data_IF_139719771670
#
_entry.id   IF_139719771670
#
_cell.length_a   1.000
_cell.length_b   1.000
_cell.length_c   1.000
_cell.angle_alpha   90.00
_cell.angle_beta   90.00
_cell.angle_gamma   90.00
#
_symmetry.space_group_name_H-M   'P 1'
#
loop_
_entity.id
_entity.type
_entity.pdbx_description
1 polymer ?
#
# COMPACT_ATOMS: atom_id res chain seq x y z
N UNK A 1 14.34 -7.36 6.69
CA UNK A 1 13.57 -6.71 5.85
C UNK A 1 12.20 -7.21 7.00
N UNK A 2 11.10 -6.34 7.65
CA UNK A 2 10.34 -6.85 8.28
C UNK A 2 9.20 -7.53 7.79
N UNK A 3 9.02 -8.84 8.33
CA UNK A 3 7.36 -8.97 7.02
C UNK A 3 6.40 -7.71 7.20
N UNK A 4 5.71 -8.08 6.13
CA UNK A 4 4.61 -7.32 5.66
C UNK A 4 3.45 -7.57 6.04
N UNK A 5 2.41 -6.53 6.63
CA UNK A 5 1.53 -7.00 7.06
C UNK A 5 0.31 -5.41 6.87
N UNK A 6 -0.59 -6.09 5.94
CA UNK A 6 -1.33 -5.22 5.46
C UNK A 6 -1.80 -3.65 6.85
N UNK A 7 -2.03 -4.50 8.08
CA UNK A 7 -2.54 -3.44 8.80
C UNK A 7 -1.79 -2.64 9.38
N UNK A 8 -0.35 -2.24 9.10
CA UNK A 8 0.85 -1.58 9.57
C UNK A 8 0.72 -0.32 8.20
N UNK A 9 0.07 -0.43 6.96
CA UNK A 9 -0.61 0.69 6.74
C UNK A 9 -2.15 0.75 6.68
N UNK A 10 -2.50 1.00 7.78
CA UNK A 10 -3.99 1.70 8.28
C UNK A 10 -3.78 2.59 10.16
N UNK A 11 -4.11 3.73 9.47
CA UNK A 11 -3.61 4.76 10.29
C UNK A 11 -2.53 5.99 9.91
N UNK A 12 -2.16 7.00 10.56
CA UNK A 12 -1.89 8.29 10.11
C UNK A 12 -2.15 9.02 8.34
N UNK A 13 -3.24 8.58 8.40
CA UNK A 13 -4.13 9.52 7.18
C UNK A 13 -4.27 8.48 5.56
N UNK A 14 -3.81 7.18 6.28
CA UNK A 14 -4.47 6.06 5.32
C UNK A 14 -5.18 5.55 6.22
N UNK A 15 -6.14 4.71 5.22
CA UNK A 15 -7.34 3.70 5.68
C UNK A 15 -7.10 2.51 4.81
N UNK A 16 -7.33 1.36 5.60
CA UNK A 16 -6.78 0.13 4.80
C UNK A 16 -8.49 -0.30 3.82
N UNK A 17 -8.59 -0.29 2.96
CA UNK A 17 -9.52 -0.68 2.35
C UNK A 17 -9.76 -2.20 1.67
N UNK A 18 -8.48 -2.60 1.49
CA UNK A 18 -8.25 -4.47 1.50
C UNK A 18 -7.33 -4.55 1.05
N UNK A 19 -6.90 -5.76 1.59
CA UNK A 19 -5.73 -6.84 1.25
C UNK A 19 -6.13 -8.28 0.52
N UNK A 20 -5.82 -8.30 -0.70
CA UNK A 20 -6.31 -9.45 -1.69
C UNK A 20 -4.84 -10.27 -1.67
N UNK A 21 -4.45 -11.66 -1.45
CA UNK A 21 -3.20 -12.04 -1.24
C UNK A 21 -3.49 -12.89 -2.40
N UNK A 22 -2.42 -12.99 -3.22
CA UNK A 22 -1.63 -13.46 -4.49
C UNK A 22 -0.78 -14.20 -3.98
N UNK A 23 -0.49 -15.23 -5.36
CA UNK A 23 0.68 -16.42 -4.96
C UNK A 23 1.89 -15.99 -4.72
N UNK A 24 2.23 -14.68 -5.26
CA UNK A 24 3.35 -13.94 -5.30
C UNK A 24 3.39 -12.79 -4.56
N UNK A 25 2.70 -12.61 -3.56
CA UNK A 25 2.14 -10.87 -2.78
C UNK A 25 0.77 -10.93 -3.07
N UNK A 26 0.14 -9.88 -3.35
CA UNK A 26 -0.83 -9.52 -3.51
C UNK A 26 -1.15 -7.91 -3.91
N UNK A 27 -2.77 -7.58 -3.93
CA UNK A 27 -3.22 -6.36 -4.04
C UNK A 27 -3.47 -5.65 -2.78
N UNK A 28 -2.95 -4.71 -2.67
CA UNK A 28 -3.29 -3.46 -1.29
C UNK A 28 -3.64 -2.31 -2.23
N UNK A 29 -5.26 -2.09 -1.34
CA UNK A 29 -5.77 -0.84 -1.21
C UNK A 29 -6.40 0.01 -0.15
N UNK A 30 -5.89 1.27 -0.67
CA UNK A 30 -5.59 2.00 0.65
C UNK A 30 -6.36 3.36 0.30
N UNK A 31 -6.88 4.12 1.38
CA UNK A 31 -7.34 5.64 0.72
C UNK A 31 -6.71 6.29 1.51
N UNK A 32 -5.97 7.82 1.46
CA UNK A 32 -5.12 8.67 1.83
C UNK A 32 -5.14 9.64 1.04
N UNK A 33 -4.45 11.08 2.18
CA UNK A 33 -4.28 12.06 1.32
C UNK A 33 -3.15 12.00 0.48
N UNK A 34 -2.89 13.10 -0.10
CA UNK A 34 -1.67 12.78 -1.33
C UNK A 34 -0.57 13.05 -0.70
N UNK A 35 0.15 14.04 0.63
CA UNK A 35 0.67 14.27 1.64
C UNK A 35 1.51 12.84 2.05
N UNK A 36 0.22 12.05 2.46
CA UNK A 36 0.98 10.83 2.86
C UNK A 36 1.13 10.20 2.18
N UNK A 37 1.16 9.43 1.03
CA UNK A 37 1.58 8.75 -0.39
C UNK A 37 2.95 8.41 -0.16
N UNK A 38 4.15 9.21 -0.09
CA UNK A 38 5.12 9.34 -0.43
C UNK A 38 5.61 8.44 0.69
N UNK A 39 5.50 8.88 2.39
CA UNK A 39 5.78 7.68 3.38
C UNK A 39 5.35 6.74 3.48
N UNK A 40 4.06 6.53 2.84
CA UNK A 40 3.81 5.14 2.78
C UNK A 40 5.28 4.07 1.67
N UNK A 41 4.88 4.66 0.61
CA UNK A 41 6.33 4.03 -0.07
C UNK A 41 7.57 3.68 0.60
N UNK A 42 8.31 4.81 1.54
CA UNK A 42 9.29 4.35 2.22
C UNK A 42 8.84 3.35 3.37
N UNK A 43 7.88 3.84 4.01
CA UNK A 43 7.62 2.34 4.90
C UNK A 43 7.21 0.66 3.98
N UNK A 44 6.93 1.09 2.86
CA UNK A 44 6.98 -0.45 1.98
C UNK A 44 8.32 -0.74 1.73
N UNK A 45 9.18 0.21 1.65
CA UNK A 45 10.82 -0.46 0.91
C UNK A 45 11.46 -1.24 2.55
N UNK A 46 10.90 -1.24 3.54
CA UNK A 46 11.35 -1.53 4.97
C UNK A 46 11.17 -2.58 4.90
N UNK A 47 9.68 -3.19 4.33
CA UNK A 47 9.09 -4.30 4.26
C UNK A 47 9.61 -5.64 3.15
N UNK A 48 9.82 -7.05 3.75
CA UNK A 48 9.61 -7.80 2.71
C UNK A 48 8.77 -8.06 1.81
N UNK A 49 8.58 -7.06 0.63
CA UNK A 49 7.47 -6.76 -0.56
C UNK A 49 8.59 -5.85 -1.18
N UNK A 50 7.73 -6.02 -2.47
CA UNK A 50 8.38 -4.81 -3.48
C UNK A 50 7.01 -4.48 -3.88
N UNK A 51 7.08 -2.88 -4.75
CA UNK A 51 5.83 -2.90 -5.19
C UNK A 51 5.94 -2.60 -7.10
N UNK A 52 5.37 -3.42 -7.24
CA UNK A 52 5.35 -3.92 -8.96
C UNK A 52 4.62 -2.58 -9.51
N UNK A 53 3.63 -2.38 -9.38
CA UNK A 53 2.39 -1.93 -10.06
C UNK A 53 1.49 -0.58 -8.90
N UNK A 54 1.65 0.61 -9.05
CA UNK A 54 0.67 1.21 -8.51
C UNK A 54 -0.43 2.05 -9.54
N UNK A 55 -1.85 2.59 -8.68
CA UNK A 55 -2.22 3.23 -10.02
C UNK A 55 -3.11 4.36 -8.68
N UNK A 56 -3.08 6.00 -9.00
CA UNK A 56 -3.42 6.19 -7.88
C UNK A 56 -5.00 7.31 -8.45
N UNK A 57 -5.66 6.91 -8.02
CA UNK A 57 -7.12 7.82 -8.35
C UNK A 57 -8.17 8.43 -7.71
N UNK A 58 -8.20 9.83 -7.90
CA UNK A 58 -9.46 10.45 -7.00
C UNK A 58 -10.57 10.27 -6.82
N UNK A 59 -10.92 9.75 -5.22
CA UNK A 59 -12.15 9.65 -4.92
C UNK A 59 -12.78 11.11 -4.31
N UNK A 60 -14.34 11.28 -3.82
CA UNK A 60 -14.86 12.18 -3.79
C UNK A 60 -13.85 13.79 -2.94
N UNK A 61 -13.20 13.10 -1.83
CA UNK A 61 -12.32 14.10 -0.84
C UNK A 61 -11.15 13.58 -1.03
N UNK A 62 -10.79 12.07 -1.31
CA UNK A 62 -9.93 11.47 -0.58
C UNK A 62 -8.68 10.68 -1.87
N UNK A 63 -7.46 10.70 -1.94
CA UNK A 63 -7.34 9.96 -3.48
C UNK A 63 -7.10 8.09 -2.86
N UNK A 64 -7.67 7.12 -3.72
CA UNK A 64 -7.57 5.87 -3.86
C UNK A 64 -6.40 5.43 -4.08
N UNK A 65 -5.45 4.96 -3.51
CA UNK A 65 -4.18 3.92 -3.92
C UNK A 65 -4.90 2.43 -4.18
N UNK A 66 -4.14 2.27 -4.90
CA UNK A 66 -4.16 0.38 -5.49
C UNK A 66 -2.53 0.30 -5.85
N UNK A 67 -1.97 -1.00 -5.10
CA UNK A 67 -0.59 -0.98 -5.17
C UNK A 67 -1.18 -3.29 -5.66
N UNK A 68 0.28 -3.22 -6.62
CA UNK A 68 0.14 -4.56 -6.43
C UNK A 68 1.95 -4.93 -5.89
N UNK A 69 1.33 -5.60 -5.13
CA UNK A 69 2.81 -5.88 -4.50
C UNK A 69 3.64 -7.54 -4.38
N UNK A 70 4.79 -7.41 -4.53
CA UNK A 70 5.53 -9.06 -4.78
C UNK A 70 6.25 -9.11 -3.87
N UNK A 71 6.60 -10.33 -3.20
CA UNK A 71 7.30 -10.76 -1.91
C UNK A 71 8.82 -10.29 -2.27
N UNK A 72 10.15 -9.47 -2.19
CA UNK A 72 11.50 -9.00 -2.33
C UNK A 72 11.94 -10.63 -2.36
N UNK A 73 12.79 -10.77 -3.63
CA UNK A 73 13.55 -11.81 -3.55
C UNK A 73 14.58 -11.91 -2.53
#
# INVERSE_FOLDING_TARGET
MMPFSPLDFHGEGTTLLHWKPLQNGGELALESAWQAIPALFSRLAQRDVQVAAFTISPQSTVLRLRLELEHAK
#
